data_IF_753110305841
#
_entry.id   IF_753110305841
#
_cell.length_a   1.000
_cell.length_b   1.000
_cell.length_c   1.000
_cell.angle_alpha   90.00
_cell.angle_beta   90.00
_cell.angle_gamma   90.00
#
_symmetry.space_group_name_H-M   'P 1'
#
loop_
_entity.id
_entity.type
_entity.pdbx_description
1 polymer ?
#
# COMPACT_ATOMS: atom_id res chain seq x y z
N UNK A 1 85.05 48.96 17.26
CA UNK A 1 85.82 48.63 16.17
C UNK A 1 84.80 49.32 14.61
N UNK A 2 84.31 50.18 14.81
CA UNK A 2 84.67 50.95 13.27
C UNK A 2 84.40 50.24 12.56
N UNK A 3 83.67 51.04 11.46
CA UNK A 3 83.34 52.45 10.52
C UNK A 3 81.69 51.94 10.14
N UNK A 4 81.07 53.33 9.84
CA UNK A 4 81.15 54.12 8.91
C UNK A 4 81.09 53.68 7.59
N UNK A 5 80.15 54.29 6.75
CA UNK A 5 79.80 55.46 5.57
C UNK A 5 78.55 54.98 4.95
N UNK A 6 77.56 56.27 4.95
CA UNK A 6 77.41 57.25 3.92
C UNK A 6 76.42 56.58 2.57
N UNK A 7 75.43 56.84 2.91
CA UNK A 7 74.51 57.92 1.79
C UNK A 7 74.38 57.53 0.22
N UNK A 8 73.09 57.53 -0.50
CA UNK A 8 72.84 58.30 -1.25
C UNK A 8 71.27 58.21 -1.12
N UNK A 9 70.67 59.34 -1.80
CA UNK A 9 69.24 59.99 -1.80
C UNK A 9 68.78 59.54 -3.43
N UNK A 10 68.00 58.72 -3.65
CA UNK A 10 67.13 58.95 -4.93
C UNK A 10 65.83 59.02 -4.64
N UNK A 11 65.17 59.76 -4.84
CA UNK A 11 63.69 60.39 -4.82
C UNK A 11 63.44 59.68 -6.28
N UNK A 12 62.08 58.86 -6.15
CA UNK A 12 61.42 58.66 -7.20
C UNK A 12 60.38 58.73 -6.81
N UNK A 13 59.27 59.78 -7.64
CA UNK A 13 58.02 59.68 -7.67
C UNK A 13 56.88 58.46 -8.19
N UNK A 14 56.56 58.02 -7.65
CA UNK A 14 55.65 56.94 -7.79
C UNK A 14 54.48 57.67 -8.22
N UNK A 15 54.52 57.71 -9.34
CA UNK A 15 52.63 58.36 -9.65
C UNK A 15 51.83 57.02 -9.35
N UNK A 16 50.89 57.14 -8.30
CA UNK A 16 49.86 55.87 -7.78
C UNK A 16 48.46 56.37 -8.72
N UNK A 17 48.55 55.75 -9.70
CA UNK A 17 47.68 55.18 -10.37
C UNK A 17 46.43 54.34 -10.06
N UNK A 18 45.41 54.85 -9.44
CA UNK A 18 44.20 54.55 -9.02
C UNK A 18 43.77 53.74 -10.06
N UNK A 19 43.81 52.61 -10.35
CA UNK A 19 42.80 51.70 -11.38
C UNK A 19 41.25 51.75 -10.34
N UNK A 20 40.32 52.85 -10.56
CA UNK A 20 38.98 51.85 -9.93
C UNK A 20 38.57 50.72 -10.73
N UNK A 21 38.54 49.95 -10.15
CA UNK A 21 37.98 48.65 -10.72
C UNK A 21 36.60 48.96 -10.39
N UNK A 22 35.92 49.20 -11.34
CA UNK A 22 34.24 48.69 -11.04
C UNK A 22 34.12 47.68 -11.61
N UNK A 23 34.15 46.74 -10.43
CA UNK A 23 33.66 45.54 -10.63
C UNK A 23 32.09 45.33 -10.97
N UNK A 24 31.85 44.77 -12.20
CA UNK A 24 30.59 44.87 -12.43
C UNK A 24 29.84 43.50 -12.17
N UNK A 25 29.37 43.82 -11.10
CA UNK A 25 29.09 42.86 -10.35
C UNK A 25 28.03 41.47 -11.31
N UNK A 26 28.06 40.67 -12.14
CA UNK A 26 27.67 39.58 -12.58
C UNK A 26 26.48 39.40 -11.44
N UNK A 27 25.12 39.47 -12.02
CA UNK A 27 24.00 39.60 -11.15
C UNK A 27 24.47 37.71 -11.13
N UNK A 28 24.43 37.43 -9.74
CA UNK A 28 24.15 35.91 -9.37
C UNK A 28 23.29 34.98 -10.12
N UNK A 29 23.54 34.21 -10.35
CA UNK A 29 22.82 33.47 -11.44
C UNK A 29 21.15 33.03 -10.73
N UNK A 30 20.19 33.13 -10.78
CA UNK A 30 19.11 32.93 -9.90
C UNK A 30 19.17 31.79 -9.84
N UNK A 31 18.54 31.21 -8.72
CA UNK A 31 18.78 29.85 -7.91
C UNK A 31 17.62 29.49 -8.70
N UNK A 32 17.89 27.99 -9.22
CA UNK A 32 16.82 27.44 -10.21
C UNK A 32 15.22 26.96 -9.19
N UNK A 33 14.65 26.76 -9.38
CA UNK A 33 13.58 26.80 -8.75
C UNK A 33 13.77 25.64 -8.61
N UNK A 34 13.34 24.50 -7.29
CA UNK A 34 13.01 23.22 -7.30
C UNK A 34 12.02 22.53 -8.50
N UNK A 35 12.23 21.45 -8.89
CA UNK A 35 10.88 20.70 -9.91
C UNK A 35 10.20 20.52 -8.44
N UNK A 36 8.67 20.43 -9.17
CA UNK A 36 7.49 20.17 -8.20
C UNK A 36 7.53 18.58 -7.86
N UNK A 37 7.36 17.93 -6.69
CA UNK A 37 7.37 16.72 -6.70
C UNK A 37 5.73 16.31 -6.08
N UNK A 38 4.94 15.19 -6.03
CA UNK A 38 3.93 14.04 -5.79
C UNK A 38 4.72 13.02 -4.82
N UNK A 39 4.66 12.80 -3.62
CA UNK A 39 4.81 11.88 -2.64
C UNK A 39 4.19 10.98 -2.13
N UNK A 40 4.00 9.89 -2.41
CA UNK A 40 3.29 8.20 -1.86
C UNK A 40 4.08 8.05 -0.59
N UNK A 41 3.43 7.67 1.02
CA UNK A 41 3.77 7.14 2.06
C UNK A 41 2.60 6.20 2.30
N UNK A 42 3.20 4.85 3.27
CA UNK A 42 2.11 4.32 3.51
C UNK A 42 2.54 3.04 3.46
N UNK A 43 1.66 2.15 3.60
CA UNK A 43 1.75 0.38 3.46
C UNK A 43 1.53 -0.25 1.90
N UNK A 44 1.38 -1.79 1.58
CA UNK A 44 0.85 -1.90 0.48
C UNK A 44 -0.27 -1.32 -0.61
N UNK A 45 -1.05 -0.97 0.23
CA UNK A 45 -2.06 -0.35 -0.83
C UNK A 45 -1.50 0.98 -1.47
N UNK A 46 -0.72 1.42 -0.50
CA UNK A 46 0.11 2.80 -1.35
C UNK A 46 1.17 2.42 -2.43
N UNK A 47 2.09 1.50 -1.96
CA UNK A 47 3.62 0.69 -2.59
C UNK A 47 2.91 0.33 -4.07
N UNK A 48 1.83 -0.34 -4.45
CA UNK A 48 0.71 -1.22 -5.59
C UNK A 48 1.20 -1.99 -5.76
N UNK A 49 1.29 -2.87 -4.22
CA UNK A 49 1.15 -4.47 -3.89
C UNK A 49 -0.57 -5.04 -4.95
N UNK A 50 0.16 -6.30 -5.34
CA UNK A 50 -1.10 -6.71 -6.62
C UNK A 50 -0.66 -5.84 -8.04
N UNK A 51 -0.05 -4.92 -8.37
CA UNK A 51 -0.69 -3.92 -9.52
C UNK A 51 0.71 -4.96 -10.40
N UNK A 52 1.38 -5.14 -9.62
CA UNK A 52 2.99 -5.46 -10.61
C UNK A 52 4.25 -4.41 -11.25
N UNK A 53 4.90 -4.36 -12.05
CA UNK A 53 5.66 -3.79 -12.44
C UNK A 53 6.54 -2.72 -11.16
N UNK A 54 7.37 -3.91 -10.52
CA UNK A 54 7.55 -3.85 -9.24
C UNK A 54 9.37 -2.78 -9.49
N UNK A 55 9.49 -1.84 -8.67
CA UNK A 55 10.68 -1.51 -8.86
C UNK A 55 11.79 -1.78 -7.86
N UNK A 56 12.82 -1.74 -7.94
CA UNK A 56 13.98 -2.11 -6.82
C UNK A 56 14.13 -1.03 -5.55
N UNK A 57 13.95 -1.57 -4.70
CA UNK A 57 14.45 -1.08 -3.69
C UNK A 57 15.50 -0.87 -2.67
N UNK A 58 16.76 0.02 -2.33
CA UNK A 58 17.82 -0.12 -1.65
C UNK A 58 17.61 -1.01 0.00
N UNK A 59 18.18 -2.02 -0.19
CA UNK A 59 18.61 -2.57 1.36
C UNK A 59 19.38 -1.84 2.43
N UNK A 60 19.02 -1.05 2.86
CA UNK A 60 20.13 -0.37 3.75
C UNK A 60 21.11 -1.31 4.75
N UNK A 61 20.60 -2.56 5.00
CA UNK A 61 21.69 -3.62 5.89
C UNK A 61 23.01 -4.44 4.68
N UNK A 62 22.72 -3.86 3.43
CA UNK A 62 23.54 -4.49 2.84
C UNK A 62 23.61 -6.11 2.74
N UNK A 63 22.68 -6.93 3.35
CA UNK A 63 22.18 -7.97 3.64
C UNK A 63 21.67 -8.64 2.00
N UNK A 64 22.03 -9.66 1.67
CA UNK A 64 21.90 -10.15 0.08
C UNK A 64 21.20 -11.53 0.51
N UNK A 65 20.05 -11.57 1.87
CA UNK A 65 20.25 -12.76 2.37
C UNK A 65 18.64 -13.05 1.70
N UNK A 66 18.39 -13.52 0.56
CA UNK A 66 17.03 -14.49 0.11
C UNK A 66 16.60 -15.29 1.42
N UNK A 67 15.07 -15.46 1.28
CA UNK A 67 14.33 -16.24 2.08
C UNK A 67 14.84 -17.69 1.87
N UNK A 68 15.48 -18.35 3.07
CA UNK A 68 15.26 -20.33 2.92
C UNK A 68 14.02 -20.66 1.48
N UNK A 69 13.89 -21.19 0.41
CA UNK A 69 12.95 -21.07 -0.16
C UNK A 69 12.91 -20.47 -1.40
N UNK A 70 12.99 -19.04 -1.35
CA UNK A 70 13.12 -17.81 -2.75
C UNK A 70 13.97 -17.83 -3.64
N UNK A 71 13.86 -18.97 -4.49
CA UNK A 71 14.73 -19.01 -5.47
C UNK A 71 14.50 -17.55 -6.75
N UNK A 72 13.91 -16.91 -6.58
CA UNK A 72 14.01 -15.87 -7.82
C UNK A 72 14.57 -14.84 -7.47
N UNK A 73 15.38 -14.84 -8.61
CA UNK A 73 16.94 -13.70 -8.28
C UNK A 73 16.32 -12.38 -8.31
N UNK A 74 15.27 -12.02 -8.26
CA UNK A 74 14.53 -10.38 -8.50
C UNK A 74 14.03 -10.05 -7.23
N UNK A 75 13.10 -10.91 -6.59
CA UNK A 75 12.11 -10.54 -5.85
C UNK A 75 12.95 -10.02 -4.09
N UNK A 76 14.80 -9.48 -4.18
CA UNK A 76 15.28 -9.57 -3.34
C UNK A 76 15.53 -7.99 -3.28
N UNK A 77 15.22 -7.39 -4.13
CA UNK A 77 15.34 -5.42 -4.36
C UNK A 77 13.84 -5.14 -4.87
N UNK A 78 12.94 -5.75 -4.11
CA UNK A 78 11.31 -5.63 -5.12
C UNK A 78 10.43 -5.67 -3.46
N UNK A 79 10.64 -6.11 -2.36
CA UNK A 79 10.31 -6.22 -1.15
C UNK A 79 9.50 -5.11 -0.81
N UNK A 80 9.72 -3.79 -1.00
CA UNK A 80 8.54 -3.17 -0.89
C UNK A 80 7.61 -3.35 -2.07
N UNK A 81 7.69 -3.78 -2.99
CA UNK A 81 6.29 -3.85 -3.64
C UNK A 81 6.31 -2.27 -4.66
N UNK A 82 6.79 -1.55 -4.58
CA UNK A 82 7.19 0.01 -5.05
C UNK A 82 6.22 -0.53 -6.51
N UNK A 83 5.37 -0.22 -6.88
CA UNK A 83 5.04 -0.66 -8.47
C UNK A 83 5.12 0.77 -9.23
N UNK A 84 5.19 0.89 -10.42
CA UNK A 84 5.38 1.73 -11.75
C UNK A 84 3.99 1.94 -11.73
N UNK A 85 3.23 1.26 -11.59
CA UNK A 85 1.57 0.94 -11.51
C UNK A 85 0.81 1.81 -10.69
N UNK A 86 1.18 1.81 -9.46
CA UNK A 86 1.13 2.65 -8.26
C UNK A 86 -0.38 3.42 -8.62
N UNK A 87 -1.20 4.38 -7.65
CA UNK A 87 -1.91 5.19 -7.78
C UNK A 87 -1.73 6.62 -7.97
N UNK A 88 -0.50 6.32 -7.26
CA UNK A 88 0.61 7.77 -7.67
C UNK A 88 0.98 8.24 -9.23
N UNK A 89 1.33 6.97 -9.72
CA UNK A 89 1.87 7.25 -10.86
C UNK A 89 0.67 7.46 -12.23
N UNK A 90 -0.39 6.76 -11.75
CA UNK A 90 -1.59 6.68 -12.81
C UNK A 90 -2.16 7.98 -12.59
N UNK A 91 -2.36 8.85 -11.45
CA UNK A 91 -2.63 10.05 -11.21
C UNK A 91 -2.76 11.02 -12.65
N UNK A 92 -3.34 11.51 -13.04
CA UNK A 92 -3.28 13.08 -13.70
C UNK A 92 -3.25 14.67 -12.57
N UNK A 93 -2.10 14.72 -11.96
CA UNK A 93 -1.71 16.12 -11.57
C UNK A 93 -0.68 16.68 -11.83
N UNK A 94 -1.77 17.84 -12.57
CA UNK A 94 -0.82 19.08 -13.26
C UNK A 94 -0.13 19.83 -12.44
N UNK A 95 1.18 20.18 -12.81
CA UNK A 95 1.96 20.97 -12.33
C UNK A 95 3.00 20.36 -11.37
N UNK A 96 2.75 18.48 -11.27
CA UNK A 96 3.68 17.72 -10.94
C UNK A 96 4.56 17.28 -11.63
N UNK A 97 6.30 17.42 -11.83
CA UNK A 97 6.58 17.07 -12.41
C UNK A 97 7.34 15.75 -11.96
N UNK A 98 7.82 15.35 -11.09
CA UNK A 98 8.40 14.09 -10.37
C UNK A 98 7.43 14.06 -9.11
N UNK A 99 7.63 12.42 -9.21
CA UNK A 99 6.57 11.36 -8.40
C UNK A 99 7.37 10.41 -7.89
N UNK A 100 7.23 10.10 -6.11
CA UNK A 100 8.19 9.48 -5.70
C UNK A 100 7.47 8.77 -4.85
N UNK A 101 7.44 7.35 -5.33
CA UNK A 101 6.21 6.28 -4.28
C UNK A 101 7.58 5.94 -3.02
N UNK A 102 7.36 5.81 -1.78
CA UNK A 102 8.09 6.03 -0.51
C UNK A 102 7.55 4.91 -0.40
N UNK A 103 6.30 4.28 -0.23
CA UNK A 103 5.28 3.61 0.73
C UNK A 103 5.95 1.99 1.12
N UNK A 104 5.54 1.64 1.67
CA UNK A 104 6.62 -0.34 1.85
C UNK A 104 5.34 -1.21 2.09
N UNK A 105 4.94 -2.32 1.28
CA UNK A 105 4.34 -3.18 1.67
C UNK A 105 4.57 -4.29 3.17
N UNK A 106 3.36 -4.17 3.70
CA UNK A 106 3.52 -4.45 5.21
C UNK A 106 4.30 -3.71 5.84
N UNK A 107 4.01 -2.56 5.44
CA UNK A 107 4.26 -1.16 6.11
C UNK A 107 3.45 -1.00 7.70
N UNK A 108 4.02 -0.40 8.37
CA UNK A 108 3.32 -0.33 9.89
C UNK A 108 3.10 1.07 10.38
N UNK A 109 2.64 1.78 10.96
CA UNK A 109 2.86 3.27 11.23
C UNK A 109 3.99 3.69 11.59
N UNK A 110 4.79 2.60 13.08
CA UNK A 110 6.33 2.87 13.11
C UNK A 110 7.18 2.82 11.97
N UNK A 111 6.96 2.71 10.68
CA UNK A 111 7.98 2.34 9.76
C UNK A 111 8.03 3.85 9.20
N UNK A 112 6.85 4.53 9.05
CA UNK A 112 7.17 5.95 8.50
C UNK A 112 8.59 6.52 9.31
N UNK A 113 8.98 6.51 10.47
CA UNK A 113 9.90 7.04 11.12
C UNK A 113 10.96 6.59 11.51
N UNK A 114 10.92 5.33 11.51
CA UNK A 114 12.30 4.14 11.77
C UNK A 114 12.51 3.42 10.58
N UNK A 115 13.63 2.92 10.61
CA UNK A 115 14.36 2.12 9.40
C UNK A 115 13.26 0.16 9.34
N UNK A 116 12.39 0.68 8.23
CA UNK A 116 11.35 -1.12 8.36
C UNK A 116 12.04 -1.87 8.15
N UNK A 117 11.90 -2.78 9.04
CA UNK A 117 11.69 -4.27 8.51
C UNK A 117 11.28 -4.66 7.70
N UNK A 118 11.37 -5.00 6.70
CA UNK A 118 10.41 -6.22 5.63
C UNK A 118 10.26 -7.41 6.17
N UNK A 119 9.60 -7.73 6.95
CA UNK A 119 9.08 -8.45 8.38
C UNK A 119 8.97 -10.14 7.97
N UNK A 120 9.61 -9.87 6.51
CA UNK A 120 9.10 -11.44 5.78
C UNK A 120 11.28 -11.73 5.51
N UNK A 121 11.86 -10.94 5.18
CA UNK A 121 13.22 -10.82 4.35
C UNK A 121 14.46 -10.54 5.05
N UNK A 122 14.18 -10.19 6.46
CA UNK A 122 15.61 -9.67 7.36
C UNK A 122 16.29 -8.64 6.57
N UNK A 123 15.25 -7.59 6.04
CA UNK A 123 15.65 -6.85 4.85
C UNK A 123 15.30 -5.36 5.45
N UNK A 124 16.01 -4.19 5.48
CA UNK A 124 15.61 -2.82 5.77
C UNK A 124 15.50 -1.78 4.94
N UNK A 125 14.66 -1.11 4.98
CA UNK A 125 14.38 0.21 4.46
C UNK A 125 14.60 1.42 5.03
N UNK A 126 15.44 2.27 4.26
CA UNK A 126 15.34 3.26 5.22
C UNK A 126 13.99 3.78 5.93
N UNK A 127 13.96 4.52 6.43
CA UNK A 127 12.53 5.59 7.11
C UNK A 127 11.72 6.08 6.24
N UNK A 128 10.54 5.99 6.10
CA UNK A 128 10.04 6.89 5.16
C UNK A 128 10.59 8.21 5.16
N UNK A 129 10.11 8.63 6.81
CA UNK A 129 10.66 10.38 6.86
C UNK A 129 11.86 10.66 6.16
N UNK A 130 12.84 9.51 6.20
CA UNK A 130 14.17 10.20 5.67
C UNK A 130 14.35 10.08 4.05
N UNK A 131 13.70 9.10 4.00
CA UNK A 131 13.63 9.25 2.21
C UNK A 131 13.02 10.47 2.15
N UNK A 132 11.95 10.95 2.82
CA UNK A 132 10.91 12.25 2.49
C UNK A 132 11.80 13.33 2.67
N UNK A 133 12.48 13.84 3.66
CA UNK A 133 13.47 14.31 3.97
C UNK A 133 14.84 14.46 2.35
N UNK A 134 14.72 13.55 2.14
CA UNK A 134 16.04 13.63 1.00
C UNK A 134 15.44 13.86 -0.44
N UNK A 135 14.03 13.34 -0.91
CA UNK A 135 12.84 14.67 -1.68
C UNK A 135 13.16 15.88 -1.44
N UNK A 136 13.09 16.10 -0.32
CA UNK A 136 12.23 17.80 -0.10
C UNK A 136 13.83 18.27 -0.03
N UNK A 137 15.07 17.66 -0.34
CA UNK A 137 16.26 18.91 -0.31
C UNK A 137 16.53 19.04 -2.00
N UNK A 138 15.65 18.69 -2.55
CA UNK A 138 16.04 18.59 -4.02
C UNK A 138 14.68 19.11 -5.40
N UNK A 139 13.22 18.89 -4.32
CA UNK A 139 12.45 18.66 -4.97
C UNK A 139 10.96 20.02 -3.71
N UNK A 140 10.16 20.19 -4.63
CA UNK A 140 8.76 21.05 -4.12
C UNK A 140 7.91 20.18 -3.80
N UNK A 141 7.72 19.96 -2.31
CA UNK A 141 6.62 19.33 -2.27
C UNK A 141 4.89 19.32 -2.08
N UNK A 142 4.55 19.11 -3.32
CA UNK A 142 3.32 19.83 -3.23
C UNK A 142 2.12 18.87 -2.91
N UNK A 143 2.49 17.43 -3.14
CA UNK A 143 1.26 16.72 -2.95
C UNK A 143 1.96 15.63 -2.56
N UNK A 144 1.32 15.08 -1.00
CA UNK A 144 1.66 13.47 -0.57
C UNK A 144 0.61 12.81 -0.43
N UNK A 145 0.42 11.85 -0.69
CA UNK A 145 -0.52 10.66 -0.95
C UNK A 145 -0.24 10.11 0.17
N UNK A 146 -0.83 9.68 1.22
CA UNK A 146 -0.65 8.56 2.62
C UNK A 146 -1.86 7.82 2.43
N UNK A 147 -1.31 6.43 2.65
CA UNK A 147 -2.52 5.42 3.39
C UNK A 147 -2.09 4.58 3.90
N UNK A 148 -2.07 4.55 5.75
CA UNK A 148 -1.48 4.34 6.52
C UNK A 148 -2.79 3.98 7.52
N UNK A 149 -2.24 2.25 8.31
CA UNK A 149 -2.75 2.07 8.93
C UNK A 149 -3.46 0.54 9.02
N UNK A 150 -3.63 0.30 8.05
CA UNK A 150 -4.12 -1.54 7.83
C UNK A 150 -2.86 -2.77 8.47
N UNK A 151 -2.03 -2.09 8.10
CA UNK A 151 -0.61 -3.06 9.26
C UNK A 151 -0.38 -2.15 10.22
N UNK A 152 -0.80 -2.49 11.75
CA UNK A 152 0.10 -2.07 12.75
C UNK A 152 0.04 -3.01 13.89
N UNK A 153 0.51 -2.83 15.06
CA UNK A 153 1.10 -3.52 15.93
C UNK A 153 -0.01 -4.44 16.55
N UNK A 154 -1.64 -4.22 16.39
CA UNK A 154 -2.58 -5.16 17.14
C UNK A 154 -2.89 -6.21 15.96
N UNK A 155 -2.60 -5.94 14.77
CA UNK A 155 -3.38 -6.47 13.52
C UNK A 155 -2.91 -6.32 12.09
N UNK A 156 -3.03 -6.97 11.45
CA UNK A 156 -2.67 -6.50 9.98
C UNK A 156 -3.77 -7.23 9.13
N UNK A 157 -3.98 -6.62 8.01
CA UNK A 157 -4.72 -6.76 7.18
C UNK A 157 -4.76 -8.23 6.40
N UNK A 158 -3.66 -8.46 6.40
CA UNK A 158 -3.26 -9.51 5.58
C UNK A 158 -3.40 -11.23 6.72
N UNK A 159 -3.93 -10.75 7.80
CA UNK A 159 -3.56 -11.90 9.31
C UNK A 159 -5.02 -11.87 8.91
N UNK A 160 -6.43 -10.86 8.79
CA UNK A 160 -7.36 -10.71 8.80
C UNK A 160 -7.98 -11.54 7.94
N UNK A 161 -7.18 -11.50 6.47
CA UNK A 161 -7.93 -11.75 5.13
C UNK A 161 -7.71 -13.07 4.73
N UNK A 162 -6.34 -13.44 5.58
CA UNK A 162 -5.70 -14.84 5.40
C UNK A 162 -6.83 -15.98 6.32
N UNK A 163 -6.95 -15.16 7.69
CA UNK A 163 -8.10 -16.06 8.28
C UNK A 163 -9.04 -16.59 7.99
N UNK A 164 -10.06 -15.84 7.55
CA UNK A 164 -11.25 -16.01 6.94
C UNK A 164 -11.09 -16.26 5.78
N UNK A 165 -10.35 -16.36 4.71
CA UNK A 165 -10.32 -17.42 3.61
C UNK A 165 -9.55 -18.14 3.47
N UNK A 166 -8.80 -19.28 4.65
CA UNK A 166 -8.18 -20.14 5.29
C UNK A 166 -8.81 -20.92 5.59
N UNK A 167 -10.38 -20.51 6.74
CA UNK A 167 -11.60 -21.04 7.45
C UNK A 167 -12.02 -21.59 6.00
N UNK A 168 -12.20 -21.11 4.46
CA UNK A 168 -13.62 -20.97 4.21
C UNK A 168 -12.76 -22.79 2.98
N UNK A 169 -11.18 -22.06 2.55
CA UNK A 169 -10.54 -23.28 1.94
C UNK A 169 -10.27 -24.86 2.82
N UNK A 170 -10.30 -24.88 4.32
CA UNK A 170 -10.47 -25.63 5.31
C UNK A 170 -11.50 -26.20 5.22
N UNK A 171 -13.03 -25.47 5.24
CA UNK A 171 -14.65 -26.18 5.07
C UNK A 171 -14.33 -27.12 4.11
N UNK A 172 -14.29 -26.73 2.79
CA UNK A 172 -14.34 -26.70 1.46
C UNK A 172 -13.12 -28.26 1.25
N UNK A 173 -12.62 -27.84 1.81
CA UNK A 173 -11.38 -29.41 1.12
C UNK A 173 -11.05 -30.35 2.75
N UNK A 174 -10.95 -29.58 4.03
CA UNK A 174 -10.34 -30.44 5.12
C UNK A 174 -11.21 -31.69 5.12
N UNK A 175 -12.51 -31.57 5.25
CA UNK A 175 -13.37 -32.41 5.64
C UNK A 175 -12.93 -33.91 4.99
N UNK A 176 -12.05 -34.28 4.63
CA UNK A 176 -11.57 -35.45 3.73
C UNK A 176 -10.39 -35.87 5.09
N UNK A 177 -10.16 -35.68 5.46
CA UNK A 177 -9.10 -36.39 6.91
C UNK A 177 -10.36 -37.45 7.67
N UNK A 178 -11.25 -36.95 8.02
CA UNK A 178 -12.49 -37.25 8.95
C UNK A 178 -13.25 -38.69 8.27
N UNK A 179 -12.91 -39.96 8.86
CA UNK A 179 -13.10 -41.10 8.52
C UNK A 179 -14.56 -41.33 8.30
N UNK A 180 -15.08 -40.32 9.38
CA UNK A 180 -16.70 -40.15 9.59
C UNK A 180 -17.01 -39.36 8.63
N UNK A 181 -16.18 -38.17 8.01
CA UNK A 181 -17.54 -37.43 6.74
C UNK A 181 -17.62 -38.32 5.42
N UNK A 182 -16.74 -39.33 5.72
CA UNK A 182 -17.55 -40.52 4.67
C UNK A 182 -18.36 -40.92 4.19
N UNK A 183 -19.33 -41.05 5.30
CA UNK A 183 -20.57 -41.78 5.65
C UNK A 183 -21.45 -40.19 5.44
N UNK A 184 -21.46 -38.97 5.08
CA UNK A 184 -22.28 -38.05 4.42
C UNK A 184 -23.00 -37.10 5.61
N UNK A 185 -22.08 -36.48 6.31
CA UNK A 185 -22.70 -36.30 7.74
C UNK A 185 -22.25 -34.64 6.83
N UNK A 186 -23.04 -33.99 7.73
CA UNK A 186 -23.40 -31.84 7.30
C UNK A 186 -22.05 -31.46 7.16
N UNK A 187 -21.47 -30.72 6.82
CA UNK A 187 -20.07 -29.63 6.57
C UNK A 187 -20.66 -28.57 7.53
N UNK A 188 -19.68 -28.82 8.75
CA UNK A 188 -20.23 -27.67 9.87
C UNK A 188 -19.32 -26.35 8.97
N UNK A 189 -19.60 -25.59 8.74
CA UNK A 189 -19.25 -24.28 8.47
C UNK A 189 -18.98 -23.56 9.07
N UNK A 190 -17.41 -22.86 9.30
CA UNK A 190 -16.91 -21.75 10.26
C UNK A 190 -16.29 -20.62 9.57
N UNK A 191 -17.37 -19.65 9.36
CA UNK A 191 -17.30 -18.88 8.64
C UNK A 191 -16.61 -17.40 9.95
N UNK A 192 -15.91 -16.31 9.18
CA UNK A 192 -15.26 -15.29 10.18
C UNK A 192 -16.39 -14.60 10.25
N UNK A 193 -16.41 -14.35 11.68
CA UNK A 193 -17.28 -13.41 12.91
C UNK A 193 -16.86 -12.17 13.41
N UNK A 194 -17.65 -11.41 13.57
CA UNK A 194 -17.03 -9.74 14.21
C UNK A 194 -16.19 -9.82 15.12
N UNK A 195 -16.27 -11.16 15.99
CA UNK A 195 -15.15 -11.35 16.57
C UNK A 195 -13.60 -12.05 16.62
N UNK A 196 -13.50 -12.76 15.16
CA UNK A 196 -12.76 -12.84 14.21
C UNK A 196 -11.58 -11.49 13.85
N UNK A 197 -12.27 -10.49 14.25
CA UNK A 197 -11.49 -9.18 13.12
C UNK A 197 -11.00 -8.45 14.77
N UNK A 198 -10.98 -7.19 14.38
CA UNK A 198 -10.25 -6.14 15.42
C UNK A 198 -11.42 -5.98 16.26
N UNK A 199 -10.65 -6.30 17.65
CA UNK A 199 -11.51 -5.57 18.70
C UNK A 199 -11.36 -4.09 19.30
N UNK A 200 -12.11 -3.67 19.89
CA UNK A 200 -12.47 -2.19 19.94
C UNK A 200 -11.13 -1.48 20.78
N UNK A 201 -10.51 -2.49 21.20
CA UNK A 201 -9.29 -2.10 22.10
C UNK A 201 -7.92 -1.82 20.86
N UNK A 202 -8.15 -2.34 20.21
CA UNK A 202 -7.10 -2.92 19.02
C UNK A 202 -7.71 -1.71 17.93
N UNK A 203 -8.44 -1.55 18.11
CA UNK A 203 -9.10 -0.24 16.88
C UNK A 203 -8.37 0.92 17.35
N UNK A 204 -8.72 1.05 18.84
CA UNK A 204 -8.18 2.44 19.23
C UNK A 204 -6.54 2.42 19.65
N UNK A 205 -5.81 1.33 19.72
CA UNK A 205 -4.64 1.12 19.53
C UNK A 205 -3.78 1.58 18.51
N UNK A 206 -4.76 0.79 17.40
CA UNK A 206 -4.03 1.12 16.10
C UNK A 206 -4.54 2.84 15.46
N UNK A 207 -5.21 3.23 15.74
CA UNK A 207 -5.19 4.52 15.39
C UNK A 207 -4.81 5.55 15.99
N UNK A 208 -4.13 5.51 17.42
CA UNK A 208 -2.96 6.30 18.31
C UNK A 208 -1.53 5.80 17.61
N UNK A 209 -1.49 4.88 17.07
CA UNK A 209 -0.47 4.40 16.64
C UNK A 209 -0.35 5.61 15.21
N UNK A 210 -1.36 5.23 14.66
CA UNK A 210 -1.52 5.96 13.28
C UNK A 210 -1.40 7.41 13.36
N UNK A 211 -1.87 7.92 14.13
CA UNK A 211 -2.56 9.47 14.79
C UNK A 211 -0.57 9.71 14.78
N UNK A 212 0.30 9.18 15.69
CA UNK A 212 0.95 9.30 15.91
C UNK A 212 2.25 9.54 14.45
N UNK A 213 2.24 8.38 13.96
CA UNK A 213 2.89 8.57 12.43
C UNK A 213 2.77 9.64 11.71
N UNK A 214 1.71 10.06 11.59
CA UNK A 214 0.71 11.25 10.85
C UNK A 214 1.63 12.49 11.39
N UNK A 215 1.22 12.45 12.51
CA UNK A 215 2.14 13.83 13.63
C UNK A 215 3.15 14.05 13.83
N UNK A 216 4.18 12.77 13.08
CA UNK A 216 5.86 12.82 12.85
C UNK A 216 5.77 13.19 11.28
N UNK A 217 5.32 12.88 10.33
CA UNK A 217 5.06 13.46 8.82
C UNK A 217 4.86 14.99 8.52
N UNK A 218 3.86 15.76 9.59
CA UNK A 218 3.48 16.38 9.11
C UNK A 218 4.45 17.23 9.92
N UNK A 219 5.35 17.12 10.84
CA UNK A 219 6.42 18.14 11.59
C UNK A 219 7.33 17.74 10.27
N UNK A 220 7.84 16.79 9.80
CA UNK A 220 8.93 16.26 9.26
C UNK A 220 8.30 17.13 7.97
N UNK A 221 7.68 17.55 7.45
CA UNK A 221 6.99 18.87 6.20
C UNK A 221 7.46 19.94 6.61
N UNK A 222 7.35 20.27 7.59
CA UNK A 222 7.53 21.59 8.14
C UNK A 222 8.92 21.70 8.27
N UNK A 223 9.53 21.10 8.80
CA UNK A 223 11.33 20.56 8.98
C UNK A 223 12.30 20.87 7.55
N UNK A 224 11.30 20.55 6.58
CA UNK A 224 11.58 20.38 4.79
C UNK A 224 11.32 21.95 4.78
N UNK A 225 10.41 22.60 4.72
CA UNK A 225 9.63 23.63 3.84
C UNK A 225 8.57 24.10 4.90
N UNK A 226 9.11 25.11 6.26
CA UNK A 226 9.08 25.87 7.15
C UNK A 226 6.93 26.61 6.65
N UNK A 227 6.71 27.09 5.49
CA UNK A 227 6.21 27.91 4.62
C UNK A 227 5.55 27.28 3.49
N UNK A 228 5.75 26.22 3.65
CA UNK A 228 5.03 25.12 2.33
C UNK A 228 3.37 25.05 2.79
N UNK A 229 2.87 25.05 1.23
CA UNK A 229 1.81 24.59 1.48
C UNK A 229 1.46 23.25 0.77
N UNK A 230 1.49 22.48 2.06
CA UNK A 230 1.87 20.93 1.02
C UNK A 230 0.17 20.40 1.02
N UNK A 231 -0.52 20.31 -0.24
CA UNK A 231 -1.27 19.17 0.16
C UNK A 231 -1.01 17.91 0.70
N UNK A 232 -2.45 17.14 1.77
CA UNK A 232 -2.35 15.83 1.56
C UNK A 232 -3.00 14.54 1.94
N UNK A 233 -3.17 13.96 1.16
CA UNK A 233 -4.43 13.33 0.41
C UNK A 233 -4.04 12.36 1.59
N UNK A 234 -4.96 11.57 2.50
CA UNK A 234 -5.19 10.23 3.28
C UNK A 234 -6.39 9.77 2.81
N UNK A 235 -5.53 8.91 1.74
CA UNK A 235 -6.70 7.56 1.17
C UNK A 235 -6.81 6.56 2.19
N UNK A 236 -8.55 6.09 2.19
CA UNK A 236 -8.42 4.84 2.75
C UNK A 236 -8.35 3.37 2.25
N UNK A 237 -8.92 2.22 2.73
CA UNK A 237 -8.99 1.46 1.63
C UNK A 237 -10.24 1.14 1.36
N UNK A 238 -9.78 0.28 -0.25
CA UNK A 238 -10.71 -0.23 -1.13
C UNK A 238 -11.40 -1.60 -0.39
N UNK A 239 -13.18 -1.89 -0.71
CA UNK A 239 -13.23 -2.91 -0.05
C UNK A 239 -13.29 -4.00 -1.37
N UNK A 240 -12.12 -5.46 -1.15
CA UNK A 240 -12.28 -5.98 -2.33
C UNK A 240 -13.38 -6.95 -2.40
N UNK A 241 -14.07 -7.18 -1.85
CA UNK A 241 -15.30 -8.16 -1.99
C UNK A 241 -16.78 -7.68 -1.84
N UNK A 242 -17.84 -7.85 -3.06
CA UNK A 242 -19.10 -7.70 -2.59
C UNK A 242 -19.68 -7.98 -1.47
N UNK A 243 -20.85 -7.14 -1.31
CA UNK A 243 -21.65 -7.10 0.05
C UNK A 243 -22.74 -8.18 0.27
N UNK A 244 -22.81 -9.55 -1.43
CA UNK A 244 -23.67 -10.08 -1.28
C UNK A 244 -23.23 -11.18 -2.32
N UNK A 245 -22.65 -12.17 -1.92
CA UNK A 245 -22.58 -12.89 -2.93
C UNK A 245 -23.05 -13.85 -3.35
N UNK A 246 -24.53 -13.89 -2.93
CA UNK A 246 -25.95 -14.50 -3.65
C UNK A 246 -26.18 -14.36 -5.22
N UNK A 247 -25.98 -12.51 -5.79
CA UNK A 247 -26.22 -12.26 -6.81
C UNK A 247 -25.06 -13.00 -8.10
N UNK A 248 -24.10 -13.70 -7.58
CA UNK A 248 -22.87 -14.67 -8.60
C UNK A 248 -22.83 -15.41 -8.25
N UNK A 249 -23.09 -16.56 -6.51
CA UNK A 249 -22.83 -17.73 -6.37
C UNK A 249 -24.79 -18.25 -5.93
N UNK A 250 -24.82 -19.18 -6.70
CA UNK A 250 -25.71 -20.55 -5.38
C UNK A 250 -26.19 -20.17 -3.85
N UNK A 251 -27.09 -20.15 -3.36
CA UNK A 251 -27.34 -19.83 -2.30
C UNK A 251 -26.63 -21.37 -1.43
N UNK A 252 -25.60 -20.34 -0.43
CA UNK A 252 -24.86 -21.29 0.31
C UNK A 252 -26.13 -22.43 1.59
N UNK A 253 -27.22 -21.74 1.56
CA UNK A 253 -28.24 -22.10 2.53
C UNK A 253 -29.01 -23.12 2.33
N UNK A 254 -28.67 -24.34 1.02
CA UNK A 254 -29.54 -25.34 0.43
C UNK A 254 -29.14 -26.25 2.11
N UNK A 255 -29.83 -27.00 2.88
CA UNK A 255 -29.64 -27.95 3.96
C UNK A 255 -29.41 -29.40 3.79
N UNK A 256 -29.25 -29.22 1.72
CA UNK A 256 -29.47 -30.36 0.98
C UNK A 256 -27.59 -30.65 0.36
N UNK A 257 -26.71 -29.28 1.41
CA UNK A 257 -25.51 -29.11 0.49
C UNK A 257 -24.55 -30.65 0.95
N UNK A 258 -24.73 -31.77 0.55
CA UNK A 258 -23.70 -32.87 0.19
C UNK A 258 -22.43 -32.59 0.38
N UNK A 259 -21.48 -32.92 0.84
CA UNK A 259 -20.06 -32.30 0.93
C UNK A 259 -19.61 -32.37 -0.73
N UNK A 260 -19.95 -32.63 -2.03
CA UNK A 260 -19.64 -33.29 -3.32
C UNK A 260 -19.95 -31.58 -3.68
N UNK A 261 -21.20 -30.61 -3.53
CA UNK A 261 -21.67 -29.46 -3.81
C UNK A 261 -21.04 -28.13 -3.18
N UNK A 262 -20.67 -28.63 -1.80
CA UNK A 262 -20.26 -27.84 -1.10
C UNK A 262 -18.42 -27.74 -1.31
N UNK A 263 -17.62 -28.62 -2.02
CA UNK A 263 -16.54 -28.70 -3.21
C UNK A 263 -16.55 -27.86 -4.38
N UNK A 264 -17.45 -28.03 -4.94
CA UNK A 264 -17.77 -27.87 -6.33
C UNK A 264 -18.15 -25.92 -5.91
N UNK A 265 -18.55 -25.59 -5.16
CA UNK A 265 -18.91 -23.96 -4.17
C UNK A 265 -17.46 -23.86 -4.27
N UNK A 266 -16.70 -24.60 -3.26
CA UNK A 266 -15.34 -23.75 -2.89
C UNK A 266 -14.10 -23.87 -4.14
N UNK A 267 -14.30 -24.71 -5.14
CA UNK A 267 -13.57 -24.58 -6.47
C UNK A 267 -13.93 -23.41 -6.62
N UNK A 268 -15.45 -23.06 -7.31
CA UNK A 268 -16.04 -21.90 -8.23
C UNK A 268 -15.28 -20.80 -7.62
N UNK A 269 -15.51 -20.36 -5.92
CA UNK A 269 -15.14 -19.81 -5.62
C UNK A 269 -13.92 -19.10 -5.57
N UNK A 270 -12.83 -20.21 -5.28
CA UNK A 270 -11.60 -20.34 -5.40
C UNK A 270 -11.02 -19.40 -6.74
N UNK A 271 -11.98 -20.56 -8.27
CA UNK A 271 -11.00 -20.25 -9.19
C UNK A 271 -11.34 -18.42 -9.47
N UNK A 272 -12.92 -17.96 -9.10
CA UNK A 272 -13.30 -16.68 -8.69
C UNK A 272 -12.77 -15.68 -7.94
N UNK A 273 -11.73 -16.16 -7.15
CA UNK A 273 -10.62 -15.31 -5.97
C UNK A 273 -10.95 -15.21 -5.23
N UNK A 274 -12.11 -15.28 -4.77
CA UNK A 274 -12.91 -15.02 -3.54
C UNK A 274 -13.29 -16.46 -2.58
N UNK A 275 -12.22 -17.27 -2.45
CA UNK A 275 -12.29 -18.37 -0.93
C UNK A 275 -12.90 -17.70 0.06
N UNK A 276 -14.06 -17.33 0.11
CA UNK A 276 -14.47 -17.12 1.37
C UNK A 276 -16.47 -17.48 1.55
N UNK A 277 -16.82 -17.19 2.80
CA UNK A 277 -17.99 -17.92 3.30
C UNK A 277 -18.88 -16.70 3.15
N UNK A 278 -20.14 -16.62 2.77
CA UNK A 278 -20.76 -15.35 2.64
C UNK A 278 -21.23 -15.02 4.14
N UNK A 279 -21.38 -15.85 5.10
CA UNK A 279 -21.44 -15.27 6.29
C UNK A 279 -20.51 -14.53 6.72
N UNK A 280 -19.20 -14.35 6.31
CA UNK A 280 -18.04 -13.99 6.72
C UNK A 280 -18.27 -12.29 5.92
N UNK A 281 -18.68 -12.01 4.46
CA UNK A 281 -18.84 -11.06 3.93
C UNK A 281 -19.12 -9.65 4.89
N UNK A 282 -20.46 -9.78 5.39
CA UNK A 282 -20.36 -8.73 6.34
C UNK A 282 -19.78 -8.39 7.29
N UNK A 283 -19.11 -9.25 8.40
CA UNK A 283 -17.71 -9.02 8.84
C UNK A 283 -16.56 -8.40 8.31
N UNK A 284 -16.47 -8.56 7.03
CA UNK A 284 -15.28 -8.23 6.27
C UNK A 284 -15.66 -6.79 5.55
N UNK A 285 -16.63 -6.34 5.61
CA UNK A 285 -17.36 -5.06 5.04
C UNK A 285 -17.01 -4.00 6.70
N UNK A 286 -17.08 -4.24 7.47
CA UNK A 286 -17.10 -3.62 8.99
C UNK A 286 -15.76 -3.72 9.23
N UNK A 287 -14.97 -4.77 8.72
CA UNK A 287 -13.61 -4.12 8.88
C UNK A 287 -13.01 -3.38 7.99
N UNK A 288 -13.03 -3.46 6.81
CA UNK A 288 -12.87 -2.87 5.77
C UNK A 288 -13.10 -1.04 6.02
N UNK A 289 -14.87 -0.95 6.87
CA UNK A 289 -15.07 0.24 7.67
C UNK A 289 -14.22 0.93 8.45
N UNK A 290 -14.20 -0.49 9.32
CA UNK A 290 -13.12 -0.21 10.57
C UNK A 290 -11.55 1.18 10.40
N UNK A 291 -11.08 -0.10 9.17
CA UNK A 291 -10.19 1.23 8.62
C UNK A 291 -10.07 2.28 7.88
N UNK A 292 -11.20 2.91 7.09
CA UNK A 292 -11.74 3.64 6.55
C UNK A 292 -11.51 5.02 7.96
N UNK A 293 -12.63 4.67 8.75
CA UNK A 293 -12.44 4.87 10.19
C UNK A 293 -11.75 5.46 10.77
N UNK A 294 -10.23 4.46 11.04
CA UNK A 294 -9.34 4.61 11.75
C UNK A 294 -8.41 6.10 10.50
N UNK A 295 -8.37 5.88 9.57
CA UNK A 295 -7.47 6.45 8.43
C UNK A 295 -8.41 8.06 8.47
N UNK A 296 -9.46 8.54 9.10
CA UNK A 296 -10.65 9.45 9.08
C UNK A 296 -10.47 9.91 10.45
N UNK A 297 -9.85 9.21 11.60
CA UNK A 297 -9.88 9.74 12.75
C UNK A 297 -8.71 10.33 13.16
N UNK A 298 -7.53 9.60 12.20
CA UNK A 298 -6.30 10.36 12.33
C UNK A 298 -6.19 11.44 11.95
N UNK A 299 -6.67 11.62 10.69
CA UNK A 299 -6.68 12.84 9.80
C UNK A 299 -7.44 13.56 10.79
N UNK A 300 -8.55 13.44 11.19
CA UNK A 300 -9.25 15.00 11.98
C UNK A 300 -8.46 15.19 13.17
N UNK A 301 -7.90 14.28 13.99
CA UNK A 301 -6.81 14.05 15.27
C UNK A 301 -6.29 15.69 14.32
N UNK A 302 -5.46 15.37 13.49
CA UNK A 302 -4.29 15.66 12.83
C UNK A 302 -4.81 17.25 12.27
N UNK A 303 -5.74 17.54 11.80
CA UNK A 303 -6.87 18.70 11.35
C UNK A 303 -6.96 19.54 12.84
N UNK A 304 -7.70 18.94 13.72
CA UNK A 304 -7.41 19.64 14.96
C UNK A 304 -6.05 20.63 15.73
N UNK A 305 -5.35 19.77 15.33
CA UNK A 305 -3.65 19.94 16.22
C UNK A 305 -2.98 20.80 14.90
N UNK A 306 -2.86 20.74 13.77
CA UNK A 306 -2.09 21.22 12.48
C UNK A 306 -3.56 22.20 11.64
N UNK A 307 -4.33 22.98 12.56
CA UNK A 307 -5.09 23.72 11.84
C UNK A 307 -4.89 24.44 10.24
N UNK A 308 -4.09 24.68 10.26
CA UNK A 308 -3.77 25.55 8.67
C UNK A 308 -2.89 24.29 7.69
N UNK A 309 -3.15 23.12 7.95
CA UNK A 309 -2.53 22.18 7.07
C UNK A 309 -3.68 21.61 6.32
N UNK A 310 -2.80 21.67 4.80
CA UNK A 310 -4.45 21.13 3.81
C UNK A 310 -4.32 19.85 3.79
N UNK A 311 -5.21 19.23 4.99
CA UNK A 311 -5.81 17.70 5.08
C UNK A 311 -6.92 17.07 4.43
N UNK A 312 -6.83 16.42 3.49
CA UNK A 312 -7.99 15.81 2.63
C UNK A 312 -8.14 14.03 2.78
N UNK A 313 -9.34 14.37 3.48
CA UNK A 313 -9.98 12.83 3.16
C UNK A 313 -10.17 11.79 2.29
N UNK A 314 -9.81 11.14 0.94
CA UNK A 314 -10.45 10.23 0.31
C UNK A 314 -10.98 8.92 0.44
N UNK A 315 -12.24 8.92 1.11
CA UNK A 315 -12.72 7.40 0.84
C UNK A 315 -12.83 6.69 -0.50
N UNK A 316 -12.13 5.57 -0.32
CA UNK A 316 -12.09 4.70 -1.74
C UNK A 316 -12.76 3.48 -1.77
N UNK A 317 -13.86 3.73 -0.40
CA UNK A 317 -14.36 2.29 -0.44
C UNK A 317 -15.21 1.55 -1.42
N UNK A 318 -15.62 2.63 -2.26
CA UNK A 318 -16.27 2.43 -3.30
C UNK A 318 -16.32 2.24 -4.19
N UNK A 319 -14.67 2.68 -4.49
CA UNK A 319 -14.19 2.78 -5.94
C UNK A 319 -14.06 2.02 -6.59
N UNK A 320 -14.38 0.34 -6.05
CA UNK A 320 -14.37 -0.72 -7.23
C UNK A 320 -16.09 -1.55 -7.00
N UNK A 321 -17.07 -1.08 -6.77
CA UNK A 321 -18.55 -1.11 -7.11
C UNK A 321 -18.56 -1.50 -8.50
N UNK A 322 -19.00 -2.86 -8.42
CA UNK A 322 -19.42 -3.25 -9.79
C UNK A 322 -18.05 -4.22 -10.14
N UNK A 323 -16.96 -3.97 -9.90
CA UNK A 323 -15.80 -5.09 -10.09
C UNK A 323 -15.13 -5.44 -9.09
N UNK A 324 -15.60 -5.74 -8.12
CA UNK A 324 -14.82 -6.45 -6.89
C UNK A 324 -15.02 -7.77 -7.30
N UNK A 325 -13.99 -8.73 -6.61
CA UNK A 325 -13.57 -9.61 -6.49
C UNK A 325 -15.06 -10.74 -6.48
N UNK A 326 -15.46 -11.69 -7.33
CA UNK A 326 -16.96 -12.57 -7.19
C UNK A 326 -18.17 -11.33 -7.44
N UNK A 327 -18.09 -10.15 -7.35
CA UNK A 327 -18.91 -9.39 -7.97
C UNK A 327 -19.82 -10.06 -9.44
N UNK A 328 -21.00 -10.14 -9.65
CA UNK A 328 -22.36 -10.88 -10.43
C UNK A 328 -21.88 -10.36 -11.85
N UNK A 329 -21.30 -8.90 -12.23
CA UNK A 329 -20.79 -8.35 -13.66
C UNK A 329 -18.98 -8.28 -13.47
N UNK A 330 -18.61 -8.87 -12.46
CA UNK A 330 -17.19 -8.71 -13.20
C UNK A 330 -16.49 -10.55 -12.76
N UNK A 331 -16.02 -11.01 -14.39
CA UNK A 331 -15.52 -11.76 -14.35
C UNK A 331 -13.51 -11.59 -13.66
N UNK A 332 -13.03 -12.86 -12.98
CA UNK A 332 -11.85 -12.66 -12.29
C UNK A 332 -10.86 -11.83 -13.23
N UNK A 333 -10.69 -11.88 -14.70
CA UNK A 333 -10.02 -10.58 -15.54
C UNK A 333 -10.14 -9.37 -15.25
N UNK A 334 -11.95 -9.39 -15.09
CA UNK A 334 -12.27 -7.46 -14.82
C UNK A 334 -12.21 -7.16 -13.73
N UNK A 335 -11.88 -8.08 -12.48
CA UNK A 335 -12.13 -7.52 -11.16
C UNK A 335 -10.71 -6.67 -11.00
N UNK A 336 -10.90 -5.62 -9.89
CA UNK A 336 -10.10 -4.28 -10.18
C UNK A 336 -8.93 -5.05 -8.87
N UNK A 337 -9.27 -5.75 -7.60
CA UNK A 337 -8.36 -6.57 -7.23
C UNK A 337 -7.91 -8.14 -7.07
N UNK A 338 -6.50 -7.97 -6.96
CA UNK A 338 -5.69 -9.64 -7.13
C UNK A 338 -6.84 -10.34 -6.47
N UNK A 339 -7.15 -11.67 -7.65
CA UNK A 339 -7.74 -12.86 -6.74
C UNK A 339 -6.82 -13.22 -5.69
N UNK A 340 -7.31 -14.19 -4.62
CA UNK A 340 -6.29 -14.99 -3.76
C UNK A 340 -5.66 -16.05 -4.87
N UNK A 341 -4.49 -16.04 -4.47
CA UNK A 341 -3.85 -17.29 -5.04
C UNK A 341 -2.98 -17.65 -3.98
N UNK A 342 -3.24 -19.39 -3.83
CA UNK A 342 -2.41 -19.64 -3.04
C UNK A 342 -0.87 -20.19 -3.87
N UNK A 343 -0.19 -20.22 -2.53
CA UNK A 343 1.38 -20.30 -3.45
C UNK A 343 1.18 -21.65 -4.33
N UNK A 344 1.98 -21.66 -5.32
CA UNK A 344 1.75 -23.16 -6.42
C UNK A 344 0.72 -22.97 -7.28
N UNK A 345 -0.46 -22.67 -7.28
CA UNK A 345 -1.18 -22.38 -8.47
C UNK A 345 0.23 -21.55 -9.54
N UNK A 346 0.13 -23.05 -10.32
CA UNK A 346 1.24 -22.78 -11.74
C UNK A 346 0.41 -21.57 -12.01
N UNK A 347 0.99 -20.86 -13.46
CA UNK A 347 0.30 -19.75 -14.06
C UNK A 347 -0.59 -20.12 -14.54
N UNK A 348 -1.29 -21.09 -15.01
CA UNK A 348 -1.97 -22.21 -15.73
C UNK A 348 -3.49 -22.28 -15.57
N UNK A 349 -3.40 -22.01 -14.16
CA UNK A 349 -4.78 -22.52 -13.70
C UNK A 349 -5.25 -23.47 -13.18
N UNK A 350 -4.33 -24.23 -13.38
CA UNK A 350 -4.22 -26.15 -13.13
C UNK A 350 -4.33 -26.70 -11.92
N UNK A 351 -4.55 -25.60 -10.67
CA UNK A 351 -5.05 -25.82 -8.98
C UNK A 351 -6.32 -26.68 -9.35
N UNK A 352 -7.26 -25.77 -10.08
CA UNK A 352 -8.43 -26.36 -9.98
C UNK A 352 -8.80 -28.04 -10.69
N UNK A 353 -8.66 -27.78 -11.55
CA UNK A 353 -8.31 -29.35 -12.14
C UNK A 353 -7.73 -30.48 -11.70
N UNK A 354 -6.84 -30.29 -10.68
CA UNK A 354 -5.76 -30.95 -10.03
C UNK A 354 -6.38 -31.52 -8.75
N UNK A 355 -7.57 -30.74 -8.13
CA UNK A 355 -8.30 -30.87 -6.76
C UNK A 355 -9.20 -32.18 -7.19
N UNK A 356 -9.35 -32.51 -8.40
CA UNK A 356 -10.10 -33.96 -8.73
C UNK A 356 -9.68 -35.36 -8.36
N UNK A 357 -8.91 -35.59 -6.80
CA UNK A 357 -8.73 -36.81 -6.69
C UNK A 357 -7.40 -37.13 -6.72
N UNK A 358 -6.27 -36.40 -6.65
CA UNK A 358 -4.34 -36.98 -6.48
C UNK A 358 -3.84 -36.47 -6.05
N UNK A 359 -4.64 -35.41 -4.81
CA UNK A 359 -3.62 -33.42 -4.78
C UNK A 359 -3.35 -33.65 -3.49
N UNK A 360 -2.95 -34.60 -2.45
CA UNK A 360 -2.00 -34.73 -1.14
C UNK A 360 -0.58 -33.80 -1.58
N UNK A 361 -0.20 -34.46 -3.27
CA UNK A 361 1.07 -33.53 -3.87
C UNK A 361 1.09 -32.04 -3.77
N UNK A 362 0.03 -31.45 -4.63
CA UNK A 362 -0.40 -30.16 -5.07
C UNK A 362 -0.27 -29.37 -4.07
N UNK A 363 -0.87 -29.97 -2.66
CA UNK A 363 -0.73 -29.59 -1.22
C UNK A 363 0.23 -29.43 -0.65
N UNK A 364 1.34 -30.08 -1.09
CA UNK A 364 2.87 -30.64 -0.42
C UNK A 364 4.13 -29.04 -1.31
N UNK A 365 3.39 -28.86 -2.55
CA UNK A 365 4.15 -27.63 -3.92
C UNK A 365 4.00 -26.41 -3.41
N UNK A 366 3.20 -26.15 -2.21
CA UNK A 366 2.65 -24.90 -2.27
C UNK A 366 4.15 -24.10 -1.24
N UNK A 367 5.01 -23.66 -2.21
CA UNK A 367 6.34 -22.90 -1.91
C UNK A 367 7.05 -21.91 -2.75
N UNK A 368 6.71 -20.87 -2.35
CA UNK A 368 7.86 -20.27 -2.67
C UNK A 368 8.03 -18.68 -3.11
N UNK A 369 6.77 -18.24 -3.11
CA UNK A 369 6.60 -16.74 -3.26
C UNK A 369 5.66 -16.10 -2.01
N UNK A 370 5.35 -17.01 -0.94
CA UNK A 370 3.89 -16.77 0.16
C UNK A 370 4.50 -18.19 1.05
N UNK A 371 4.57 -17.17 2.18
CA UNK A 371 5.59 -17.99 3.51
C UNK A 371 4.16 -18.71 4.19
N UNK A 372 5.01 -20.42 4.08
CA UNK A 372 3.80 -21.53 4.77
C UNK A 372 2.71 -22.11 4.30
N UNK A 373 1.99 -23.61 4.84
CA UNK A 373 1.04 -23.73 4.51
C UNK A 373 -0.02 -23.02 4.70
N UNK A 374 -1.23 -22.80 3.62
CA UNK A 374 -2.23 -22.34 3.24
C UNK A 374 -1.65 -20.58 3.77
N UNK A 375 -0.68 -20.46 3.07
CA UNK A 375 -0.92 -18.28 3.35
C UNK A 375 -1.33 -18.04 1.81
N UNK A 376 -1.96 -16.83 1.91
CA UNK A 376 -2.47 -16.75 1.07
C UNK A 376 -0.94 -16.03 -0.02
N UNK A 377 -1.21 -15.46 -1.20
CA UNK A 377 0.11 -14.28 -1.69
C UNK A 377 -0.13 -12.85 -1.18
N UNK A 378 1.00 -12.58 -0.86
CA UNK A 378 0.93 -10.81 -0.35
C UNK A 378 0.14 -10.26 -1.34
N UNK A 379 0.34 -10.52 -2.62
CA UNK A 379 -0.94 -9.47 -3.66
C UNK A 379 -2.46 -9.75 -3.33
N UNK A 380 -2.85 -10.77 -2.80
CA UNK A 380 -4.02 -11.13 -3.09
C UNK A 380 -4.90 -10.11 -2.12
N UNK A 381 -5.91 -9.71 -2.70
CA UNK A 381 -7.11 -8.95 -2.60
C UNK A 381 -6.36 -7.31 -2.41
N UNK A 382 -5.19 -7.31 -3.16
CA UNK A 382 -4.71 -6.14 -3.33
C UNK A 382 -5.65 -5.13 -4.22
N UNK A 383 -5.00 -4.00 -4.63
CA UNK A 383 -5.68 -3.44 -5.65
C UNK A 383 -4.67 -3.73 -7.04
N UNK A 384 -5.61 -4.50 -8.25
CA UNK A 384 -4.07 -4.98 -9.45
C UNK A 384 -4.02 -3.38 -10.22
N UNK A 385 -3.67 -3.43 -11.41
CA UNK A 385 -2.60 -2.65 -12.01
C UNK A 385 -4.16 -1.55 -12.58
N UNK A 386 -5.65 -2.82 -12.73
CA UNK A 386 -6.21 -1.58 -13.37
C UNK A 386 -7.19 -1.00 -11.92
N UNK A 387 -7.36 -1.63 -10.96
CA UNK A 387 -7.45 -1.05 -9.51
C UNK A 387 -6.58 0.14 -9.06
N UNK A 388 -5.36 0.13 -9.54
CA UNK A 388 -4.26 1.45 -9.07
C UNK A 388 -4.56 2.43 -10.24
N UNK A 389 -5.08 2.34 -11.77
CA UNK A 389 -5.71 3.02 -12.51
C UNK A 389 -7.34 4.07 -11.58
N UNK A 390 -8.07 2.91 -11.58
CA UNK A 390 -9.07 4.04 -11.29
C UNK A 390 -8.88 4.64 -9.21
N UNK A 391 -7.90 4.15 -8.70
CA UNK A 391 -7.38 4.48 -7.48
C UNK A 391 -6.66 5.90 -8.12
N UNK A 392 -5.74 6.33 -9.33
CA UNK A 392 -5.49 7.37 -9.43
C UNK A 392 -6.33 8.62 -10.11
N UNK A 393 -7.20 7.66 -10.80
CA UNK A 393 -8.39 8.87 -10.92
C UNK A 393 -8.82 9.54 -9.86
N UNK A 394 -9.02 8.42 -8.50
CA UNK A 394 -9.75 8.90 -7.44
C UNK A 394 -8.97 10.31 -6.80
N UNK A 395 -7.49 9.72 -7.16
CA UNK A 395 -6.29 10.76 -6.40
C UNK A 395 -6.20 11.98 -7.00
N UNK A 396 -6.57 11.89 -8.32
CA UNK A 396 -6.45 13.22 -9.58
C UNK A 396 -7.63 13.98 -9.12
N UNK A 397 -8.84 12.99 -8.50
CA UNK A 397 -10.09 14.19 -8.25
C UNK A 397 -9.68 14.68 -6.51
N UNK A 398 -9.36 13.93 -5.72
CA UNK A 398 -8.80 15.12 -4.77
C UNK A 398 -7.42 15.53 -4.74
N UNK A 399 -7.22 15.41 -5.29
CA UNK A 399 -5.93 16.64 -5.46
C UNK A 399 -6.57 17.92 -6.33
N UNK A 400 -7.51 17.51 -7.11
CA UNK A 400 -8.22 19.10 -7.77
C UNK A 400 -9.30 19.65 -7.20
N UNK A 401 -9.94 19.54 -6.25
CA UNK A 401 -10.66 20.13 -5.29
C UNK A 401 -10.31 20.45 -3.88
N UNK A 402 -10.88 21.90 -3.49
CA UNK A 402 -10.87 22.08 -2.03
C UNK A 402 -11.30 21.99 -0.81
N UNK A 403 -12.02 20.64 -1.61
CA UNK A 403 -13.17 19.98 -0.34
C UNK A 403 -12.06 19.10 0.75
N UNK A 404 -12.48 19.30 1.64
CA UNK A 404 -11.34 18.40 2.54
C UNK A 404 -11.76 16.76 3.17
N UNK A 405 -12.59 16.82 2.61
CA UNK A 405 -12.82 15.30 2.59
C UNK A 405 -13.99 14.75 1.08
N UNK A 406 -13.23 13.59 -0.33
CA UNK A 406 -13.98 13.63 -0.66
C UNK A 406 -14.27 12.03 -0.77
N UNK A 407 -15.43 11.52 -1.70
CA UNK A 407 -15.79 10.24 -1.97
C UNK A 407 -15.63 9.71 -3.19
N UNK A 408 -14.68 8.64 -3.57
CA UNK A 408 -14.45 8.18 -4.97
C UNK A 408 -15.18 6.86 -4.92
N UNK A 409 -16.04 7.21 -5.82
CA UNK A 409 -17.12 6.16 -6.27
C UNK A 409 -17.36 5.71 -7.50
N UNK A 410 -17.18 4.16 -7.84
CA UNK A 410 -17.57 3.50 -9.63
C UNK A 410 -18.85 3.19 -9.70
N UNK A 411 -19.40 4.13 -10.48
CA UNK A 411 -20.99 3.99 -11.29
C UNK A 411 -20.92 2.81 -11.83
N UNK A 412 -22.41 2.66 -11.87
CA UNK A 412 -22.67 0.96 -12.37
C UNK A 412 -22.29 1.30 -14.48
N UNK A 413 -21.98 2.32 -14.64
CA UNK A 413 -21.11 2.23 -16.25
C UNK A 413 -20.07 2.64 -16.28
N UNK A 414 -19.30 2.36 -15.27
CA UNK A 414 -17.88 2.34 -14.85
C UNK A 414 -17.07 3.44 -14.60
N UNK A 415 -17.48 4.46 -14.82
CA UNK A 415 -17.17 5.84 -14.69
C UNK A 415 -16.66 6.18 -13.17
N UNK A 416 -15.74 7.08 -12.80
CA UNK A 416 -15.42 7.44 -11.72
C UNK A 416 -15.81 8.72 -11.25
N UNK A 417 -16.45 8.73 -10.16
CA UNK A 417 -16.82 9.92 -8.97
C UNK A 417 -16.07 10.19 -8.05
N UNK A 418 -15.65 11.54 -8.47
CA UNK A 418 -15.13 11.97 -6.76
C UNK A 418 -16.00 13.07 -6.52
N UNK A 419 -16.71 13.16 -5.20
CA UNK A 419 -17.35 13.96 -4.72
C UNK A 419 -17.86 14.06 -3.31
#
# INVERSE_FOLDING_TARGET
MSRFRRTALAAALAVAATALSTAVGLPAPAAAVPPTAAVALGDSFISGEGAGAYTPVVDITGAAQGFPGWTAPNNNAFFCHRSANASLHRANLPGIQDRFNLACSGGQPHDIATASAARSSGRQVAAQLDQLRAVGRTHDIDLVLLGLGSNNSSFTFGDVAEKCANRFIADAWTGWWEFWAYLGGPVEQKPCTDADLATAAQWSAATAETTAAVRQLLTTLREIDADGQHRIVFQDYTNPLPFDLEATFHSEDSRDDTRDKFRALGAERYAAGCPIHRASLLPGHRFSQGLGTLVKSARDSMAAEFPGADLVYLNVQRAFDGARLCESAASPAGALATPIRLQDSPPNGTFVTSLEGKDKIAIQRIANTCVSYFQTCQESWHPNAAGHQVLGQCLSGAAATSARAVSCVRAGDGSIIVA
#
